data_IF_032002336930
#
_entry.id   IF_032002336930
#
_cell.length_a   1.000
_cell.length_b   1.000
_cell.length_c   1.000
_cell.angle_alpha   90.00
_cell.angle_beta   90.00
_cell.angle_gamma   90.00
#
_symmetry.space_group_name_H-M   'P 1'
#
loop_
_entity.id
_entity.type
_entity.pdbx_description
1 polymer ?
#
# COMPACT_ATOMS: atom_id res chain seq x y z
N UNK A 1 27.15 -8.34 3.77
CA UNK A 1 27.66 -9.48 2.75
C UNK A 1 26.74 -10.43 2.66
N UNK A 2 27.06 -11.39 1.70
CA UNK A 2 26.80 -12.62 0.66
C UNK A 2 27.37 -13.92 1.44
N UNK A 3 26.94 -14.46 1.52
CA UNK A 3 28.06 -15.91 1.73
C UNK A 3 28.74 -16.57 1.04
N UNK A 4 28.17 -16.21 -0.33
CA UNK A 4 29.23 -16.78 -1.16
C UNK A 4 30.54 -16.02 -1.50
N UNK A 5 30.75 -14.33 -1.17
CA UNK A 5 31.72 -13.80 -1.68
C UNK A 5 32.56 -14.39 -0.25
N UNK A 6 31.92 -14.47 1.27
CA UNK A 6 33.00 -14.86 1.88
C UNK A 6 33.70 -16.03 2.23
N UNK A 7 32.99 -17.43 1.00
CA UNK A 7 33.59 -18.68 0.46
C UNK A 7 34.49 -18.09 -0.77
N UNK A 8 34.41 -17.47 -1.19
CA UNK A 8 35.40 -16.64 -2.74
C UNK A 8 36.84 -16.38 -1.77
N UNK A 9 36.39 -15.31 -0.91
CA UNK A 9 37.48 -14.59 -0.02
C UNK A 9 38.26 -15.34 0.59
N UNK A 10 37.55 -16.48 1.64
CA UNK A 10 38.35 -17.02 2.71
C UNK A 10 38.74 -18.55 1.96
N UNK A 11 38.55 -19.27 0.81
CA UNK A 11 38.53 -19.91 0.12
C UNK A 11 38.55 -21.01 1.24
N UNK A 12 37.60 -20.86 2.29
CA UNK A 12 37.60 -22.73 3.52
C UNK A 12 36.20 -23.26 2.91
N UNK A 13 36.46 -24.82 3.48
CA UNK A 13 35.35 -25.86 3.28
C UNK A 13 33.84 -25.27 4.12
N UNK A 14 32.71 -25.54 3.49
CA UNK A 14 31.38 -24.36 3.65
C UNK A 14 31.10 -24.78 5.11
N UNK A 15 31.15 -26.29 5.65
CA UNK A 15 30.79 -26.77 6.69
C UNK A 15 31.98 -25.64 7.83
N UNK A 16 33.10 -25.08 7.80
CA UNK A 16 34.03 -24.78 8.92
C UNK A 16 33.35 -23.13 9.00
N UNK A 17 32.88 -22.69 7.79
CA UNK A 17 32.67 -21.32 7.86
C UNK A 17 31.24 -21.47 8.44
N UNK A 18 30.26 -22.06 8.14
CA UNK A 18 28.70 -21.99 8.36
C UNK A 18 28.86 -22.63 10.09
N UNK A 19 29.95 -22.90 10.95
CA UNK A 19 30.38 -23.35 12.47
C UNK A 19 30.82 -22.05 13.07
N UNK A 20 31.45 -21.47 12.11
CA UNK A 20 32.34 -20.14 12.40
C UNK A 20 30.72 -18.87 12.67
N UNK A 21 30.54 -18.65 11.64
CA UNK A 21 29.32 -17.70 11.46
C UNK A 21 28.07 -17.61 12.37
N UNK A 22 27.76 -19.22 12.79
CA UNK A 22 26.98 -19.43 13.68
C UNK A 22 27.23 -19.01 15.37
N UNK A 23 29.09 -19.54 15.36
CA UNK A 23 28.87 -18.86 16.62
C UNK A 23 29.53 -17.19 16.88
N UNK A 24 29.89 -16.52 16.19
CA UNK A 24 29.55 -15.27 15.36
C UNK A 24 28.15 -14.53 15.51
N UNK A 25 27.15 -15.43 15.25
CA UNK A 25 25.31 -15.24 15.59
C UNK A 25 25.06 -15.22 17.32
N UNK A 26 25.80 -16.23 17.59
CA UNK A 26 25.61 -16.79 18.95
C UNK A 26 25.96 -15.65 19.89
N UNK A 27 27.15 -15.00 19.38
CA UNK A 27 27.73 -13.74 20.35
C UNK A 27 26.84 -12.58 19.86
N UNK A 28 26.33 -12.33 19.27
CA UNK A 28 25.45 -10.95 19.10
C UNK A 28 26.77 -9.95 18.25
N UNK A 29 27.75 -10.29 17.57
CA UNK A 29 28.20 -9.76 16.48
C UNK A 29 27.77 -9.50 15.00
N UNK A 30 27.27 -10.95 14.65
CA UNK A 30 26.51 -10.76 13.33
C UNK A 30 25.45 -11.11 13.56
N UNK A 31 24.11 -10.55 12.45
CA UNK A 31 22.81 -11.20 12.36
C UNK A 31 22.89 -11.39 11.30
N UNK A 32 21.66 -12.44 10.78
CA UNK A 32 21.57 -13.25 9.45
C UNK A 32 20.09 -12.13 8.72
N UNK A 33 20.19 -11.62 7.42
CA UNK A 33 19.26 -10.92 7.17
C UNK A 33 19.04 -11.51 5.68
N UNK A 34 17.52 -12.05 5.29
CA UNK A 34 17.15 -12.27 4.41
C UNK A 34 16.35 -11.32 3.54
N UNK A 35 17.15 -10.30 2.45
CA UNK A 35 16.33 -9.72 1.89
C UNK A 35 15.34 -10.10 1.38
N UNK A 36 14.48 -8.64 1.23
CA UNK A 36 13.00 -8.53 0.51
C UNK A 36 13.09 -8.73 -1.49
N UNK A 37 12.70 -9.62 -1.93
CA UNK A 37 12.34 -9.43 -3.03
C UNK A 37 13.19 -10.17 -4.05
N UNK A 38 13.77 -10.34 -5.37
CA UNK A 38 14.56 -11.18 -6.10
C UNK A 38 15.87 -11.37 -5.72
N UNK A 39 16.41 -10.91 -4.37
CA UNK A 39 17.42 -12.00 -3.84
C UNK A 39 17.01 -12.53 -2.32
N UNK A 40 15.76 -12.76 -2.48
CA UNK A 40 15.11 -13.24 -1.02
C UNK A 40 15.84 -14.50 -0.30
N UNK A 41 16.36 -15.44 -1.72
CA UNK A 41 16.48 -16.84 -1.62
C UNK A 41 18.55 -16.40 -0.79
N UNK A 42 18.63 -15.43 -0.77
CA UNK A 42 20.17 -14.98 -0.96
C UNK A 42 20.23 -14.97 0.99
N UNK A 43 21.41 -15.35 1.90
CA UNK A 43 21.59 -15.42 3.08
C UNK A 43 22.93 -14.27 2.99
N UNK A 44 22.43 -12.83 3.46
CA UNK A 44 23.19 -11.97 4.07
C UNK A 44 23.73 -11.72 5.28
N UNK A 45 25.07 -11.47 5.74
CA UNK A 45 25.19 -11.21 6.95
C UNK A 45 25.51 -9.70 7.22
N UNK A 46 24.90 -8.90 8.24
CA UNK A 46 25.43 -7.21 8.47
C UNK A 46 26.24 -7.69 10.16
N UNK A 47 26.87 -6.70 10.66
CA UNK A 47 26.89 -6.40 12.19
C UNK A 47 25.48 -6.11 12.88
N UNK A 48 25.18 -6.80 14.08
CA UNK A 48 24.15 -7.14 14.59
C UNK A 48 23.75 -5.59 15.04
N UNK A 49 24.56 -4.74 15.67
CA UNK A 49 24.41 -2.85 16.02
C UNK A 49 23.57 -2.70 14.65
N UNK A 50 24.26 -2.26 13.82
CA UNK A 50 23.63 -1.57 12.29
C UNK A 50 21.83 -2.17 11.83
N UNK A 51 20.90 -1.14 11.91
CA UNK A 51 20.11 -1.49 10.94
C UNK A 51 20.47 -1.79 9.44
N UNK A 52 19.18 -2.92 8.75
CA UNK A 52 19.30 -3.01 7.50
C UNK A 52 18.50 -1.47 6.72
N UNK A 53 19.37 -1.33 5.50
CA UNK A 53 18.74 -0.30 4.62
C UNK A 53 17.36 -0.61 4.16
N UNK A 54 16.61 0.29 4.07
CA UNK A 54 15.14 -0.09 3.23
C UNK A 54 15.16 -0.75 2.49
N UNK A 55 16.24 -0.68 1.23
CA UNK A 55 16.66 -1.64 0.24
C UNK A 55 16.71 -3.18 0.08
N UNK A 56 16.96 -3.25 1.11
CA UNK A 56 17.34 -5.12 1.83
C UNK A 56 16.20 -5.29 2.87
N UNK A 57 15.66 -4.73 3.33
CA UNK A 57 14.38 -4.83 4.93
C UNK A 57 12.91 -4.83 3.99
N UNK A 58 12.88 -4.34 2.70
CA UNK A 58 11.65 -3.90 2.30
C UNK A 58 11.17 -2.65 2.72
N UNK A 59 11.67 -1.97 4.37
CA UNK A 59 10.85 -1.31 4.83
C UNK A 59 10.24 -1.01 5.85
N UNK A 60 9.28 0.17 6.06
CA UNK A 60 8.56 -0.17 7.03
C UNK A 60 7.04 -0.63 7.37
N UNK A 61 7.08 -1.48 5.69
CA UNK A 61 5.70 -1.92 5.41
C UNK A 61 5.66 -3.71 5.12
N UNK A 62 7.65 -3.93 5.81
CA UNK A 62 7.43 -5.36 5.75
C UNK A 62 7.88 -5.95 7.60
N UNK A 63 6.93 -7.24 7.92
CA UNK A 63 7.41 -7.39 8.40
C UNK A 63 8.31 -8.69 8.63
N UNK A 64 10.10 -8.69 8.37
CA UNK A 64 11.32 -9.60 7.99
C UNK A 64 11.08 -9.47 6.67
N UNK A 65 10.38 -10.85 6.14
CA UNK A 65 9.97 -11.22 4.64
C UNK A 65 8.62 -11.10 3.56
N UNK A 66 7.97 -10.63 4.81
CA UNK A 66 6.37 -10.94 4.56
C UNK A 66 5.59 -9.21 4.78
N UNK A 67 5.43 -9.05 3.26
CA UNK A 67 4.44 -8.00 3.16
C UNK A 67 3.09 -7.77 4.01
N UNK A 68 3.31 -7.04 5.15
CA UNK A 68 2.12 -6.43 5.89
C UNK A 68 0.68 -5.80 5.58
N UNK A 69 -0.32 -6.29 4.53
CA UNK A 69 -1.21 -5.72 3.87
C UNK A 69 -1.84 -5.04 4.72
N UNK A 70 -2.06 -5.94 5.96
CA UNK A 70 -3.41 -5.63 6.92
C UNK A 70 -2.84 -4.23 7.47
N UNK A 71 -1.42 -4.17 7.29
CA UNK A 71 -1.03 -2.73 8.26
C UNK A 71 -1.24 -1.91 7.16
N UNK A 72 -0.98 -1.75 6.19
CA UNK A 72 -1.32 -0.69 4.63
C UNK A 72 -2.20 -0.83 4.52
N UNK A 73 -3.47 -1.39 4.83
CA UNK A 73 -4.81 -1.08 4.52
C UNK A 73 -5.19 -0.66 6.16
N UNK A 74 -4.97 -0.72 7.10
CA UNK A 74 -5.38 0.38 8.38
C UNK A 74 -4.59 1.74 8.00
N UNK A 75 -3.35 1.90 7.28
CA UNK A 75 -2.89 3.15 7.70
C UNK A 75 -3.51 3.83 5.80
N UNK A 76 -4.06 3.22 5.17
CA UNK A 76 -4.69 3.94 4.40
C UNK A 76 -6.64 4.67 4.71
N UNK A 77 -7.12 3.48 5.58
CA UNK A 77 -8.39 3.64 5.82
C UNK A 77 -7.98 5.16 7.12
N UNK A 78 -6.94 4.82 7.93
CA UNK A 78 -6.63 5.94 9.03
C UNK A 78 -6.43 7.47 8.07
N UNK A 79 -5.55 7.26 7.09
CA UNK A 79 -5.42 8.18 6.34
C UNK A 79 -6.61 9.24 5.59
N UNK A 80 -7.78 8.31 4.88
CA UNK A 80 -8.89 8.74 4.36
C UNK A 80 -9.95 9.26 5.28
N UNK A 81 -10.06 8.69 6.64
CA UNK A 81 -10.56 8.75 7.77
C UNK A 81 -9.75 10.21 8.19
N UNK A 82 -8.45 10.71 8.39
CA UNK A 82 -8.85 11.85 8.74
C UNK A 82 -8.69 12.99 7.98
N UNK A 83 -8.53 12.63 6.36
CA UNK A 83 -9.15 13.49 5.43
C UNK A 83 -10.51 14.03 5.52
N UNK A 84 -11.00 12.72 5.01
CA UNK A 84 -12.72 13.43 5.24
C UNK A 84 -13.04 14.13 6.66
N UNK A 85 -12.72 14.01 7.81
CA UNK A 85 -13.15 14.70 8.83
C UNK A 85 -12.38 16.16 8.95
N UNK A 86 -11.41 16.34 8.32
CA UNK A 86 -11.27 17.74 8.25
C UNK A 86 -11.58 18.51 6.91
N UNK A 87 -11.88 17.50 5.73
CA UNK A 87 -13.08 18.07 4.86
C UNK A 87 -14.48 18.41 5.36
N UNK A 88 -15.10 17.73 6.25
CA UNK A 88 -16.40 17.64 7.07
C UNK A 88 -16.12 19.17 7.69
N UNK A 89 -14.98 19.68 8.80
CA UNK A 89 -15.05 20.53 9.55
C UNK A 89 -14.83 21.79 9.03
N UNK A 90 -13.97 21.45 7.47
CA UNK A 90 -14.24 22.65 6.90
C UNK A 90 -15.13 23.00 6.15
N UNK A 91 -16.23 22.09 5.78
CA UNK A 91 -17.66 22.32 5.22
C UNK A 91 -18.49 23.28 6.12
N UNK A 92 -18.06 22.92 8.00
CA UNK A 92 -18.84 23.40 8.83
C UNK A 92 -18.31 24.89 9.33
N UNK A 93 -16.65 25.02 9.25
CA UNK A 93 -16.56 26.15 9.16
C UNK A 93 -16.87 27.38 8.28
N UNK A 94 -16.97 26.73 6.87
CA UNK A 94 -17.18 27.86 5.64
C UNK A 94 -18.37 27.36 4.87
N UNK A 95 -19.81 27.45 5.22
CA UNK A 95 -20.61 27.14 4.47
C UNK A 95 -20.57 28.26 2.80
N UNK A 96 -20.33 29.35 2.85
CA UNK A 96 -20.52 30.31 2.04
C UNK A 96 -19.66 30.71 1.27
N UNK A 97 -18.02 30.03 1.83
CA UNK A 97 -16.92 30.61 1.20
C UNK A 97 -16.00 29.38 0.53
N UNK A 98 -16.24 29.11 -0.84
CA UNK A 98 -15.54 28.22 -1.34
C UNK A 98 -14.17 28.18 -0.99
N UNK A 99 -13.63 29.29 -1.22
CA UNK A 99 -11.69 29.45 -1.13
C UNK A 99 -11.78 28.72 0.24
N UNK A 100 -12.11 29.89 1.09
CA UNK A 100 -11.83 29.23 2.38
C UNK A 100 -11.88 27.81 2.86
N UNK A 101 -13.00 27.32 2.15
CA UNK A 101 -13.28 26.22 2.69
C UNK A 101 -12.08 25.27 2.27
N UNK A 102 -11.95 25.19 0.43
CA UNK A 102 -10.93 24.47 0.15
C UNK A 102 -9.62 24.75 0.70
N UNK A 103 -9.60 25.67 0.81
CA UNK A 103 -7.76 25.63 1.67
C UNK A 103 -7.62 25.29 2.91
N UNK A 104 -8.62 25.21 3.29
CA UNK A 104 -8.67 24.79 4.95
C UNK A 104 -9.34 22.55 4.63
N UNK A 105 -9.40 22.01 3.58
CA UNK A 105 -9.64 20.82 3.48
C UNK A 105 -7.62 20.48 2.96
N UNK A 106 -7.21 21.38 2.25
CA UNK A 106 -5.87 20.54 2.17
C UNK A 106 -4.90 20.07 3.55
N UNK A 107 -4.09 19.04 3.01
CA UNK A 107 -3.59 18.83 4.24
C UNK A 107 -1.54 18.60 3.65
N UNK A 108 -1.02 18.72 4.19
CA UNK A 108 0.12 18.57 3.64
C UNK A 108 1.05 16.76 3.97
N UNK A 109 1.53 16.47 3.12
CA UNK A 109 2.23 14.85 3.71
C UNK A 109 3.19 14.94 5.52
N UNK A 110 3.41 16.61 5.89
CA UNK A 110 3.91 16.47 7.56
C UNK A 110 2.56 16.28 8.19
N UNK A 111 1.76 16.86 7.98
CA UNK A 111 0.69 17.19 8.89
C UNK A 111 0.13 15.40 8.74
N UNK A 112 0.03 15.19 7.98
CA UNK A 112 -0.42 13.42 8.11
C UNK A 112 0.50 12.67 9.02
N UNK A 113 1.60 12.89 8.82
CA UNK A 113 2.45 12.25 9.40
C UNK A 113 2.58 12.32 11.23
N UNK A 114 2.52 13.32 10.82
CA UNK A 114 2.48 14.09 12.54
C UNK A 114 0.96 13.03 13.31
N UNK A 115 0.12 13.33 12.98
CA UNK A 115 -0.81 12.74 13.11
C UNK A 115 -0.97 11.19 13.44
N UNK A 116 -0.45 10.40 12.23
CA UNK A 116 -0.38 8.75 12.19
C UNK A 116 0.92 8.72 13.54
N UNK A 117 1.89 9.26 13.87
CA UNK A 117 2.53 9.39 14.62
C UNK A 117 2.19 9.35 16.40
N UNK A 118 0.78 10.53 16.43
CA UNK A 118 0.09 10.35 17.90
C UNK A 118 -0.68 9.79 17.75
N UNK A 119 -1.35 9.12 17.00
CA UNK A 119 -2.04 7.86 17.18
C UNK A 119 -1.73 6.56 17.66
N UNK A 120 0.16 6.70 17.13
CA UNK A 120 0.82 5.87 18.03
C UNK A 120 0.45 4.45 17.17
N UNK A 121 -0.12 3.87 16.36
CA UNK A 121 -0.84 2.80 15.82
C UNK A 121 0.31 1.68 15.37
N UNK A 122 1.78 2.71 14.91
CA UNK A 122 2.97 1.64 14.68
C UNK A 122 3.57 1.56 15.71
N UNK A 123 4.11 0.61 16.11
CA UNK A 123 6.09 0.52 16.79
C UNK A 123 7.22 1.01 15.59
N UNK A 124 6.58 0.93 14.67
CA UNK A 124 7.49 1.13 13.82
C UNK A 124 7.83 2.75 13.43
N UNK A 125 8.93 3.15 13.26
CA UNK A 125 9.29 4.40 12.80
C UNK A 125 8.67 5.11 11.15
N UNK A 126 7.76 5.54 10.71
CA UNK A 126 6.81 5.88 9.68
C UNK A 126 8.22 7.08 9.13
N UNK A 127 9.10 7.07 7.67
CA UNK A 127 9.10 8.33 7.18
C UNK A 127 8.01 9.04 6.31
N UNK A 128 8.61 10.13 5.89
CA UNK A 128 7.99 10.92 5.08
C UNK A 128 7.22 10.36 3.88
N UNK A 129 8.81 9.55 3.30
CA UNK A 129 8.49 9.02 1.55
C UNK A 129 7.23 8.15 1.87
N UNK A 130 7.34 7.17 2.84
CA UNK A 130 6.55 5.73 3.23
C UNK A 130 4.64 6.39 3.36
N UNK A 131 4.34 7.63 4.22
CA UNK A 131 3.53 7.70 4.38
C UNK A 131 2.69 8.36 2.96
N UNK A 132 3.74 8.86 1.96
CA UNK A 132 3.53 9.70 0.21
C UNK A 132 3.20 8.16 -0.08
N UNK A 133 3.78 7.59 -0.63
CA UNK A 133 3.22 5.98 -1.14
C UNK A 133 2.07 5.49 -0.72
N UNK A 134 1.71 5.74 0.72
CA UNK A 134 0.12 5.17 1.01
C UNK A 134 -0.75 6.49 0.56
N UNK A 135 -0.30 7.71 0.54
CA UNK A 135 -1.40 8.43 -0.18
C UNK A 135 -1.28 8.66 -1.34
N UNK A 136 -0.65 8.28 -2.23
CA UNK A 136 -1.10 7.74 -3.84
C UNK A 136 -1.76 7.11 -3.89
N UNK A 137 -1.31 5.68 -3.32
CA UNK A 137 -2.21 4.76 -3.16
C UNK A 137 -3.88 5.19 -2.77
N UNK A 138 -4.56 6.02 -1.72
CA UNK A 138 -5.67 6.66 -1.72
C UNK A 138 -6.08 7.73 -2.90
N UNK A 139 -5.25 8.06 -3.87
CA UNK A 139 -5.21 8.90 -4.45
C UNK A 139 -5.68 7.93 -5.91
N UNK A 140 -5.02 6.92 -6.02
CA UNK A 140 -5.47 5.84 -6.80
C UNK A 140 -6.93 5.51 -6.95
N UNK A 141 -6.76 4.99 -5.74
CA UNK A 141 -8.52 4.72 -5.44
C UNK A 141 -9.35 5.45 -5.91
N UNK A 142 -9.36 6.85 -5.88
CA UNK A 142 -10.02 7.78 -6.47
C UNK A 142 -10.70 8.52 -5.11
N UNK A 143 -9.87 8.05 -4.11
CA UNK A 143 -10.90 8.77 -2.68
C UNK A 143 -10.27 9.92 -2.42
N UNK A 144 -8.84 10.64 -2.68
CA UNK A 144 -8.41 11.60 -1.94
C UNK A 144 -7.31 12.13 -3.66
N UNK A 145 -7.35 13.35 -3.62
CA UNK A 145 -6.73 14.37 -4.45
C UNK A 145 -5.48 14.97 -4.51
N UNK A 146 -4.78 14.91 -5.23
CA UNK A 146 -3.16 15.17 -5.05
C UNK A 146 -3.45 16.90 -5.88
N UNK A 147 -2.88 17.42 -4.90
CA UNK A 147 -2.64 19.28 -5.44
C UNK A 147 -0.97 19.65 -5.39
N UNK A 148 -0.41 20.25 -6.18
CA UNK A 148 0.76 20.71 -6.18
C UNK A 148 0.89 22.18 -5.91
N UNK A 149 1.52 22.55 -5.26
CA UNK A 149 2.16 24.13 -4.29
C UNK A 149 2.06 24.83 -5.46
N UNK A 150 2.19 25.78 -5.61
CA UNK A 150 2.13 26.83 -6.71
C UNK A 150 3.90 27.56 -6.56
N UNK A 151 4.28 27.41 -4.77
CA UNK A 151 5.05 27.95 -4.56
C UNK A 151 6.14 26.88 -3.35
N UNK A 152 7.05 26.24 -4.06
CA UNK A 152 8.01 25.08 -3.22
C UNK A 152 7.87 23.97 -3.54
N UNK A 153 6.82 23.34 -4.79
CA UNK A 153 6.66 21.73 -4.47
C UNK A 153 6.29 20.98 -3.82
N UNK A 154 5.71 21.67 -3.07
CA UNK A 154 5.14 20.68 -1.70
C UNK A 154 3.86 20.41 -1.96
N UNK A 155 3.41 19.06 -1.62
CA UNK A 155 2.34 18.24 -2.29
C UNK A 155 1.22 18.38 -1.25
N UNK A 156 0.18 18.36 -1.53
CA UNK A 156 -0.80 18.92 -0.41
C UNK A 156 -1.87 17.81 -0.98
N UNK A 157 -2.84 17.19 0.35
CA UNK A 157 -4.02 16.12 -0.17
C UNK A 157 -4.84 16.52 0.10
N UNK A 158 -6.39 16.12 -0.37
CA UNK A 158 -7.51 16.46 0.25
C UNK A 158 -8.82 15.22 -0.29
N UNK A 159 -9.38 15.10 0.76
CA UNK A 159 -10.33 13.86 0.56
C UNK A 159 -11.25 14.41 -0.57
N UNK A 160 -11.46 13.22 -1.40
CA UNK A 160 -12.46 13.82 -2.60
C UNK A 160 -13.87 13.94 -1.94
N UNK A 161 -15.01 15.13 -2.68
CA UNK A 161 -15.71 14.99 -1.91
C UNK A 161 -16.82 13.88 -3.98
N UNK A 162 -15.87 13.58 -4.26
CA UNK A 162 -16.81 12.82 -5.17
C UNK A 162 -17.49 11.23 -4.67
N UNK A 163 -18.71 10.74 -5.19
CA UNK A 163 -19.75 9.72 -4.28
C UNK A 163 -18.90 8.32 -4.16
N UNK A 164 -17.85 8.46 -3.87
CA UNK A 164 -17.44 7.13 -3.68
C UNK A 164 -18.12 6.74 -2.42
N UNK A 165 -18.81 6.25 -2.30
CA UNK A 165 -19.72 4.73 -1.89
C UNK A 165 -20.28 4.04 -2.10
N UNK A 166 -21.56 4.56 -3.19
CA UNK A 166 -22.40 3.70 -3.93
C UNK A 166 -22.89 4.73 -4.98
N UNK A 167 -22.71 5.52 -5.63
CA UNK A 167 -23.13 6.38 -6.90
C UNK A 167 -22.25 7.01 -8.05
N UNK A 168 -21.30 6.83 -7.44
CA UNK A 168 -19.96 7.18 -8.88
C UNK A 168 -20.20 5.97 -10.11
N UNK A 169 -21.64 5.66 -10.96
CA UNK A 169 -21.11 5.44 -12.15
C UNK A 169 -21.19 3.42 -12.06
N UNK A 170 -21.99 3.11 -11.47
CA UNK A 170 -22.66 1.87 -11.94
C UNK A 170 -23.53 1.83 -12.78
N UNK A 171 -22.69 2.10 -14.00
CA UNK A 171 -23.74 2.19 -15.31
C UNK A 171 -24.54 1.17 -15.55
N UNK A 172 -25.59 0.49 -15.96
CA UNK A 172 -26.67 0.34 -15.87
C UNK A 172 -26.09 -1.11 -16.84
N UNK A 173 -24.68 -1.30 -17.32
CA UNK A 173 -24.30 -2.04 -17.85
C UNK A 173 -23.72 -2.94 -16.60
N UNK A 174 -22.54 -2.62 -15.94
CA UNK A 174 -22.41 -3.34 -14.49
C UNK A 174 -23.29 -3.70 -13.83
N UNK A 175 -24.30 -3.88 -13.63
CA UNK A 175 -25.43 -3.81 -12.83
C UNK A 175 -26.21 -5.24 -13.90
N UNK A 176 -26.03 -5.54 -15.09
CA UNK A 176 -26.32 -6.57 -15.70
C UNK A 176 -25.62 -7.97 -15.42
N UNK A 177 -25.86 -8.94 -15.19
CA UNK A 177 -24.70 -10.14 -15.44
C UNK A 177 -23.66 -10.46 -17.50
N UNK A 178 -24.37 -9.63 -18.15
CA UNK A 178 -23.50 -9.42 -19.31
C UNK A 178 -22.20 -8.68 -19.19
N UNK A 179 -22.19 -7.84 -18.42
CA UNK A 179 -20.86 -6.80 -18.16
C UNK A 179 -19.85 -7.14 -17.76
N UNK A 180 -20.09 -8.53 -17.19
CA UNK A 180 -18.32 -9.65 -16.40
C UNK A 180 -18.52 -10.98 -17.14
N UNK A 181 -19.70 -11.11 -17.72
CA UNK A 181 -19.92 -12.58 -18.42
C UNK A 181 -18.18 -13.20 -19.01
N UNK A 182 -17.63 -14.00 -18.89
CA UNK A 182 -16.34 -14.54 -19.68
C UNK A 182 -16.46 -15.36 -20.23
N UNK A 183 -17.99 -15.69 -20.96
CA UNK A 183 -18.45 -16.18 -22.27
C UNK A 183 -18.83 -15.16 -22.97
N UNK A 184 -19.09 -13.65 -22.77
CA UNK A 184 -19.67 -12.47 -24.24
C UNK A 184 -19.36 -12.96 -25.03
N UNK A 185 -18.24 -12.98 -25.71
CA UNK A 185 -17.77 -13.27 -26.86
C UNK A 185 -18.23 -14.15 -27.73
N UNK A 186 -18.52 -15.69 -26.74
CA UNK A 186 -19.37 -16.87 -27.64
C UNK A 186 -20.88 -16.82 -27.66
N UNK A 187 -21.76 -15.81 -26.82
CA UNK A 187 -22.83 -15.56 -26.76
C UNK A 187 -23.43 -15.58 -27.84
N UNK A 188 -24.56 -16.01 -27.68
CA UNK A 188 -25.27 -16.00 -29.39
C UNK A 188 -26.44 -16.78 -29.50
N UNK A 189 -27.82 -16.06 -29.96
CA UNK A 189 -29.08 -16.77 -29.85
C UNK A 189 -28.79 -17.83 -31.00
N UNK A 190 -29.24 -19.14 -30.43
CA UNK A 190 -29.19 -20.36 -30.72
C UNK A 190 -27.89 -20.69 -31.21
N UNK A 191 -27.11 -20.40 -30.15
CA UNK A 191 -26.03 -20.96 -30.09
C UNK A 191 -25.44 -21.70 -28.45
N UNK A 192 -24.28 -22.42 -28.64
CA UNK A 192 -24.21 -23.29 -27.52
C UNK A 192 -24.04 -22.69 -26.14
N UNK A 193 -23.66 -21.56 -25.96
CA UNK A 193 -24.02 -20.36 -24.95
C UNK A 193 -25.13 -19.39 -25.92
N UNK A 194 -26.01 -19.33 -24.84
CA UNK A 194 -27.07 -18.61 -25.55
C UNK A 194 -27.67 -18.16 -24.65
N UNK A 195 -28.51 -16.49 -24.68
CA UNK A 195 -28.82 -15.73 -23.46
C UNK A 195 -30.08 -16.62 -22.83
N UNK A 196 -30.97 -17.34 -23.77
CA UNK A 196 -32.22 -18.21 -23.48
C UNK A 196 -31.94 -19.32 -22.72
N UNK A 197 -30.37 -20.02 -22.75
CA UNK A 197 -30.35 -21.37 -21.95
C UNK A 197 -29.20 -20.58 -20.53
N UNK A 198 -28.97 -18.96 -20.53
CA UNK A 198 -28.17 -18.80 -19.73
C UNK A 198 -27.94 -18.65 -18.20
N UNK A 199 -27.23 -19.58 -17.65
CA UNK A 199 -26.89 -19.54 -16.09
C UNK A 199 -26.88 -18.35 -14.97
N UNK A 200 -26.05 -17.93 -15.56
CA UNK A 200 -25.84 -16.73 -14.88
C UNK A 200 -27.15 -15.20 -15.23
N UNK A 201 -27.75 -15.29 -16.55
CA UNK A 201 -29.49 -14.43 -16.40
C UNK A 201 -30.10 -15.07 -15.83
N UNK A 202 -30.16 -16.38 -15.60
CA UNK A 202 -31.03 -16.98 -14.43
C UNK A 202 -31.34 -16.65 -13.08
N UNK A 203 -29.94 -16.99 -12.64
CA UNK A 203 -29.92 -16.66 -11.11
C UNK A 203 -29.33 -15.44 -10.91
N UNK A 204 -29.47 -14.01 -11.68
CA UNK A 204 -29.83 -13.13 -11.85
C UNK A 204 -31.17 -12.36 -11.52
N UNK A 205 -31.56 -12.97 -12.31
CA UNK A 205 -33.30 -12.86 -12.26
C UNK A 205 -34.07 -13.51 -10.87
N UNK A 206 -33.52 -14.32 -10.30
CA UNK A 206 -33.78 -14.65 -9.47
C UNK A 206 -33.64 -14.07 -8.02
N UNK A 207 -32.89 -13.49 -8.22
CA UNK A 207 -32.68 -11.88 -6.73
C UNK A 207 -33.97 -11.27 -6.80
#
# INVERSE_FOLDING_TARGET
IWIRDIKEILKLHVNTINKVLKTLESRKLIKAIKPVGAAASKKIYMLFELEPDSSVSGGAFYSGQEFDSQFVDLLNQQCLKYLKSKAQAAAEKFPNDFLAKRKSCLTSSSEILQHIKELKISKIDLSLADVEKILDTVVFDGNAQKELGVVGGDTFYAATKTPNSQTTFCTGLVKAPCAFCPLFEDCRPKGLVSPATCVYFKEWLAE
#
